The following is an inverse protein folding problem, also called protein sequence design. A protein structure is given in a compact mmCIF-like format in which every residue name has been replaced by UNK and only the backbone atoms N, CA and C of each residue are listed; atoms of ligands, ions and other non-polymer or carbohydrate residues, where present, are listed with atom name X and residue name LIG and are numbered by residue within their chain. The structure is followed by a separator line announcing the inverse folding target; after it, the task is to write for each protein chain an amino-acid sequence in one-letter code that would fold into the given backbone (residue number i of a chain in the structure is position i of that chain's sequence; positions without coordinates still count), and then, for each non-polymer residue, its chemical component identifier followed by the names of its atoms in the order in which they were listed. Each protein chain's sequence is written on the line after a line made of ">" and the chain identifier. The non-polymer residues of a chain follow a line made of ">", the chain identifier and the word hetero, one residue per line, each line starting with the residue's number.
data_IF_872930973089
#
_entry.id   IF_872930973089
#
_cell.length_a   1.000
_cell.length_b   1.000
_cell.length_c   1.000
_cell.angle_alpha   90.00
_cell.angle_beta   90.00
_cell.angle_gamma   90.00
#
_symmetry.space_group_name_H-M   'P 1'
#
loop_
_entity.id
_entity.type
_entity.pdbx_description
1 polymer ?
#
# COMPACT_ATOMS: atom_id res chain seq x y z
N UNK A 1 20.16 -27.36 8.79
CA UNK A 1 19.94 -26.56 9.49
C UNK A 1 20.90 -25.18 9.53
N UNK A 2 20.60 -23.85 9.52
CA UNK A 2 21.34 -22.72 9.90
C UNK A 2 22.53 -22.64 11.03
N UNK A 3 23.72 -22.99 10.66
CA UNK A 3 24.68 -23.01 11.89
C UNK A 3 24.37 -21.93 12.83
N UNK A 4 24.46 -22.10 14.19
CA UNK A 4 23.77 -20.68 15.06
C UNK A 4 22.72 -20.22 15.27
N UNK A 5 21.70 -20.89 14.46
CA UNK A 5 20.10 -20.41 14.81
C UNK A 5 19.42 -21.08 15.49
N UNK A 6 19.15 -20.44 16.79
CA UNK A 6 17.94 -20.87 18.12
C UNK A 6 16.67 -19.69 17.11
N UNK A 7 15.81 -20.40 17.02
CA UNK A 7 14.35 -19.92 16.30
C UNK A 7 13.79 -19.56 17.62
N UNK A 8 13.93 -20.11 19.44
CA UNK A 8 13.21 -19.23 20.23
C UNK A 8 13.92 -17.87 20.23
N UNK A 9 15.22 -17.57 20.31
CA UNK A 9 15.85 -16.24 20.41
C UNK A 9 15.22 -15.34 19.47
N UNK A 10 15.48 -15.80 18.13
CA UNK A 10 15.41 -15.51 16.95
C UNK A 10 14.38 -15.03 16.20
N UNK A 11 13.67 -15.85 16.21
CA UNK A 11 11.91 -15.80 15.72
C UNK A 11 11.24 -14.50 16.93
N UNK A 12 11.32 -14.22 18.17
CA UNK A 12 11.03 -13.70 18.82
C UNK A 12 9.61 -13.96 18.73
N UNK A 13 8.58 -13.03 19.56
CA UNK A 13 6.98 -12.99 19.74
C UNK A 13 6.23 -12.04 18.85
N UNK A 14 5.09 -12.39 18.52
CA UNK A 14 4.34 -11.43 17.41
C UNK A 14 4.29 -10.06 18.13
N UNK A 15 4.06 -9.18 17.80
CA UNK A 15 3.88 -8.03 18.12
C UNK A 15 5.02 -7.47 18.80
N UNK A 16 6.25 -8.31 18.88
CA UNK A 16 7.72 -7.38 19.92
C UNK A 16 8.50 -7.75 18.74
N UNK A 17 9.37 -6.99 19.19
CA UNK A 17 10.75 -6.52 18.33
C UNK A 17 11.39 -7.82 18.09
N UNK A 18 12.24 -8.53 17.44
CA UNK A 18 11.78 -7.39 15.27
C UNK A 18 10.79 -7.81 14.97
N UNK A 19 9.61 -8.47 15.44
CA UNK A 19 8.24 -8.43 14.50
C UNK A 19 8.09 -8.78 13.19
N UNK A 20 9.32 -10.10 13.33
CA UNK A 20 9.71 -10.99 12.38
C UNK A 20 8.04 -12.00 12.31
N UNK A 21 7.62 -12.56 13.14
CA UNK A 21 5.83 -13.19 13.27
C UNK A 21 4.97 -12.51 13.25
N UNK A 22 5.09 -10.81 12.98
CA UNK A 22 4.08 -9.99 12.80
C UNK A 22 4.10 -8.76 13.78
N UNK A 23 3.59 -7.64 13.16
CA UNK A 23 3.63 -6.17 14.24
C UNK A 23 2.57 -6.00 15.05
N UNK A 24 1.80 -7.21 15.37
CA UNK A 24 0.47 -7.11 16.14
C UNK A 24 0.52 -8.13 17.29
N UNK A 25 -0.09 -8.21 18.23
CA UNK A 25 0.10 -9.49 18.94
C UNK A 25 -1.09 -10.57 18.52
N UNK A 26 -2.18 -10.18 18.31
CA UNK A 26 -3.42 -10.96 17.97
C UNK A 26 -3.09 -11.53 16.06
N UNK A 27 -2.33 -10.20 15.38
CA UNK A 27 -2.81 -10.41 13.71
C UNK A 27 -4.23 -10.26 13.46
N UNK A 28 -4.46 -11.40 12.95
CA UNK A 28 -5.58 -11.92 12.11
C UNK A 28 -6.84 -12.67 13.19
N UNK A 29 -6.16 -13.27 14.49
CA UNK A 29 -7.02 -13.61 15.40
C UNK A 29 -8.04 -13.09 16.28
N UNK A 30 -7.40 -11.68 15.96
CA UNK A 30 -8.31 -10.60 16.63
C UNK A 30 -9.17 -10.12 15.03
N UNK A 31 -8.04 -9.93 14.25
CA UNK A 31 -9.42 -8.66 13.12
C UNK A 31 -8.25 -9.16 11.74
N UNK A 32 -9.47 -9.56 10.61
CA UNK A 32 -8.29 -9.72 9.48
C UNK A 32 -7.94 -8.98 8.79
N UNK A 33 -6.63 -8.85 7.73
CA UNK A 33 -6.29 -7.52 7.00
C UNK A 33 -7.67 -6.62 6.68
N UNK A 34 -6.79 -5.33 5.94
CA UNK A 34 -8.11 -4.39 4.98
C UNK A 34 -8.23 -5.27 3.86
N UNK A 35 -9.48 -5.44 3.37
CA UNK A 35 -9.40 -6.08 2.15
C UNK A 35 -9.69 -4.67 0.96
N UNK A 36 -9.05 -3.96 0.34
CA UNK A 36 -8.52 -2.96 -0.23
C UNK A 36 -8.51 -2.94 -1.76
N UNK A 37 -9.62 -3.28 -2.28
CA UNK A 37 -9.45 -3.07 -4.00
C UNK A 37 -9.42 -2.12 -4.26
N UNK A 38 -8.37 -2.22 -5.84
CA UNK A 38 -7.99 -1.26 -6.48
C UNK A 38 -9.54 -0.40 -7.41
N UNK A 39 -9.43 0.55 -7.42
CA UNK A 39 -10.97 1.38 -7.90
C UNK A 39 -10.36 2.60 -8.60
N UNK A 40 -11.85 3.11 -9.28
CA UNK A 40 -11.36 4.52 -9.71
C UNK A 40 -10.57 4.31 -11.44
N UNK A 41 -11.49 4.48 -12.27
CA UNK A 41 -11.05 4.85 -13.90
C UNK A 41 -12.53 5.52 -14.24
N UNK A 42 -12.15 6.13 -15.33
CA UNK A 42 -12.88 6.96 -16.29
C UNK A 42 -13.45 7.96 -15.27
N UNK A 43 -14.37 8.52 -15.03
CA UNK A 43 -14.67 9.37 -14.43
C UNK A 43 -14.84 9.68 -13.35
N UNK A 44 -14.83 10.73 -12.53
CA UNK A 44 -14.99 10.89 -10.94
C UNK A 44 -16.40 10.46 -10.85
N UNK A 45 -17.68 10.73 -11.32
CA UNK A 45 -19.04 9.74 -11.36
C UNK A 45 -19.15 8.41 -11.25
N UNK A 46 -18.43 7.85 -12.15
CA UNK A 46 -18.46 6.26 -12.24
C UNK A 46 -17.84 6.07 -11.27
N UNK A 47 -16.27 6.44 -11.10
CA UNK A 47 -15.36 6.32 -9.79
C UNK A 47 -15.87 6.28 -8.39
N UNK A 48 -16.87 7.38 -8.00
CA UNK A 48 -17.76 7.74 -6.95
C UNK A 48 -18.68 6.38 -6.84
N UNK A 49 -19.45 5.71 -8.44
CA UNK A 49 -20.23 4.91 -7.95
C UNK A 49 -19.74 3.79 -7.48
N UNK A 50 -18.80 3.66 -8.19
CA UNK A 50 -17.96 2.16 -7.73
C UNK A 50 -17.76 1.78 -6.49
N UNK A 51 -17.14 3.39 -5.89
CA UNK A 51 -16.86 3.39 -3.96
C UNK A 51 -18.23 2.86 -3.66
N UNK A 52 -19.58 3.23 -3.75
CA UNK A 52 -20.49 3.01 -3.31
C UNK A 52 -20.71 1.64 -3.26
N UNK A 53 -20.42 1.10 -4.54
CA UNK A 53 -20.76 -0.33 -4.47
C UNK A 53 -19.72 -1.11 -3.87
N UNK A 54 -18.52 -0.68 -3.55
CA UNK A 54 -18.09 -1.33 -3.26
C UNK A 54 -17.80 -1.37 -1.45
N UNK A 55 -18.07 -0.23 -1.02
CA UNK A 55 -18.83 0.19 0.50
C UNK A 55 -20.02 -0.93 0.76
N UNK A 56 -20.60 -1.08 -0.27
CA UNK A 56 -21.73 -1.88 -0.33
C UNK A 56 -21.77 -3.02 0.25
N UNK A 57 -20.73 -3.84 -0.80
CA UNK A 57 -20.64 -5.27 -0.72
C UNK A 57 -19.37 -5.32 0.67
N UNK A 58 -19.23 -4.12 1.90
CA UNK A 58 -18.65 -4.85 2.66
C UNK A 58 -16.85 -4.42 3.14
N UNK A 59 -16.60 -3.84 2.26
CA UNK A 59 -15.07 -2.82 2.37
C UNK A 59 -15.24 -1.78 3.06
N UNK A 60 -14.56 -1.24 3.99
CA UNK A 60 -14.31 0.13 4.08
C UNK A 60 -13.05 0.75 3.48
N UNK A 61 -12.21 0.15 3.00
CA UNK A 61 -10.71 0.10 2.47
C UNK A 61 -11.11 0.94 0.86
N UNK A 62 -11.01 2.08 0.85
CA UNK A 62 -10.91 1.99 -0.71
C UNK A 62 -9.52 2.74 -1.16
N UNK A 63 -9.15 2.37 -2.62
CA UNK A 63 -7.93 2.98 -2.93
C UNK A 63 -8.43 3.76 -4.23
N UNK A 64 -7.69 4.72 -4.92
CA UNK A 64 -7.77 5.54 -5.63
C UNK A 64 -7.16 5.45 -6.52
N UNK A 65 -6.97 5.20 -7.62
CA UNK A 65 -6.24 5.29 -8.95
C UNK A 65 -6.23 6.09 -9.71
N UNK A 66 -5.36 7.44 -10.43
CA UNK A 66 -5.58 8.26 -11.06
C UNK A 66 -4.89 8.09 -12.51
N UNK A 67 -5.39 8.68 -13.25
CA UNK A 67 -5.04 8.55 -14.93
C UNK A 67 -3.77 9.18 -14.91
N UNK A 68 -3.33 9.11 -15.93
CA UNK A 68 -1.46 8.99 -16.46
C UNK A 68 -1.60 11.02 -16.21
N UNK A 69 -2.37 11.87 -16.79
CA UNK A 69 -2.27 13.23 -17.07
C UNK A 69 -2.23 13.50 -15.79
N UNK A 70 -3.14 12.84 -14.12
CA UNK A 70 -3.37 13.37 -13.19
C UNK A 70 -1.59 13.53 -12.43
N UNK A 71 -1.25 12.02 -12.65
CA UNK A 71 -0.09 11.37 -11.83
C UNK A 71 0.76 12.24 -12.99
N UNK A 72 0.85 13.14 -13.32
CA UNK A 72 2.38 13.92 -14.30
C UNK A 72 1.97 15.40 -13.73
N UNK A 73 0.77 15.23 -13.30
CA UNK A 73 0.63 16.70 -12.70
C UNK A 73 0.19 18.16 -14.28
N UNK A 74 -0.75 17.47 -14.91
CA UNK A 74 -0.79 17.58 -15.86
C UNK A 74 -2.69 17.77 -16.03
N UNK A 75 -3.20 19.14 -16.45
CA UNK A 75 -5.24 19.06 -16.76
C UNK A 75 -5.11 18.07 -17.73
N UNK A 76 -6.48 18.52 -17.67
CA UNK A 76 -6.72 16.87 -19.03
C UNK A 76 -6.99 17.62 -19.94
N UNK A 77 -6.79 19.03 -20.51
CA UNK A 77 -6.84 19.56 -21.78
C UNK A 77 -5.50 19.89 -22.06
N UNK A 78 -4.41 19.88 -21.23
CA UNK A 78 -3.01 20.13 -21.50
C UNK A 78 -3.05 18.65 -23.59
N UNK A 79 -1.86 19.42 -24.03
CA UNK A 79 -1.78 18.55 -25.05
C UNK A 79 -1.42 17.31 -25.24
N UNK A 80 -0.77 17.11 -23.98
CA UNK A 80 -0.02 15.76 -23.77
C UNK A 80 -0.89 14.78 -23.10
N UNK A 81 -1.73 15.62 -22.78
CA UNK A 81 -2.92 14.17 -21.61
C UNK A 81 -3.66 13.88 -23.05
N UNK A 82 -3.57 14.43 -24.17
CA UNK A 82 -4.84 13.25 -25.35
C UNK A 82 -4.81 11.96 -24.96
N UNK A 83 -5.85 11.63 -25.06
CA UNK A 83 -5.72 10.13 -25.31
C UNK A 83 -5.38 9.16 -23.71
N UNK A 84 -5.37 9.72 -23.13
CA UNK A 84 -4.62 9.40 -21.32
C UNK A 84 -5.96 10.10 -20.51
N UNK A 85 -6.39 10.54 -20.80
CA UNK A 85 -7.00 10.73 -19.88
C UNK A 85 -8.93 10.51 -19.53
N UNK A 86 -9.00 9.76 -18.10
CA UNK A 86 -9.72 8.50 -17.74
C UNK A 86 -9.29 7.32 -17.52
N UNK A 87 -8.43 7.10 -18.72
CA UNK A 87 -8.19 5.41 -19.28
C UNK A 87 -7.25 4.84 -17.95
N UNK A 88 -6.84 5.32 -17.44
CA UNK A 88 -6.27 3.93 -16.27
C UNK A 88 -6.55 4.26 -14.90
N UNK A 89 -6.92 5.91 -15.27
CA UNK A 89 -7.56 5.95 -13.78
C UNK A 89 -8.62 6.95 -13.44
N UNK A 90 -8.64 7.65 -12.31
CA UNK A 90 -9.43 8.82 -12.43
C UNK A 90 -8.79 10.16 -12.81
N UNK A 91 -9.61 10.88 -13.77
CA UNK A 91 -8.88 11.62 -13.99
C UNK A 91 -9.56 13.36 -13.04
N UNK A 92 -8.61 14.45 -12.26
CA UNK A 92 -8.47 14.91 -11.58
C UNK A 92 -7.96 16.32 -11.82
N UNK A 93 -8.47 17.53 -12.27
CA UNK A 93 -8.02 18.83 -12.56
C UNK A 93 -8.50 19.84 -11.23
N UNK A 94 -8.69 19.27 -10.56
CA UNK A 94 -9.95 20.29 -9.44
C UNK A 94 -10.39 19.69 -8.21
N UNK A 95 -10.50 21.00 -7.27
CA UNK A 95 -11.69 20.38 -6.36
C UNK A 95 -13.06 19.89 -6.73
N UNK A 96 -13.40 20.52 -7.71
CA UNK A 96 -14.77 19.85 -8.29
C UNK A 96 -14.90 18.34 -8.46
N UNK A 97 -13.82 17.85 -9.15
CA UNK A 97 -13.67 16.47 -9.43
C UNK A 97 -13.33 15.57 -8.45
N UNK A 98 -12.75 16.39 -7.02
CA UNK A 98 -12.71 16.05 -6.01
C UNK A 98 -14.03 15.46 -5.02
N UNK A 99 -14.69 16.79 -4.95
CA UNK A 99 -16.39 16.72 -4.59
C UNK A 99 -16.80 15.81 -5.10
N UNK A 100 -17.06 15.58 -6.13
CA UNK A 100 -17.85 14.69 -7.26
C UNK A 100 -16.59 12.71 -6.63
N UNK A 101 -16.02 13.14 -6.78
CA UNK A 101 -15.42 11.56 -6.51
C UNK A 101 -15.33 11.00 -4.90
N UNK A 102 -15.50 11.97 -3.73
CA UNK A 102 -15.92 11.39 -2.43
C UNK A 102 -17.52 12.06 -2.28
N UNK A 103 -18.41 12.11 -3.44
CA UNK A 103 -20.00 12.67 -2.67
C UNK A 103 -20.78 12.13 -1.88
N UNK A 104 -21.33 12.24 -1.02
CA UNK A 104 -21.65 11.01 -0.17
C UNK A 104 -20.79 9.74 0.66
N UNK A 105 -19.73 9.99 0.43
CA UNK A 105 -18.80 8.75 1.10
C UNK A 105 -18.31 9.70 2.07
N UNK A 106 -18.79 8.71 3.28
CA UNK A 106 -18.45 9.19 4.78
C UNK A 106 -17.12 9.25 5.14
N UNK A 107 -16.25 9.65 4.94
CA UNK A 107 -14.47 10.32 5.49
C UNK A 107 -14.31 9.80 6.42
N UNK A 108 -14.96 10.07 7.36
CA UNK A 108 -14.66 9.81 8.76
C UNK A 108 -14.65 8.22 9.68
N UNK A 109 -15.42 7.72 8.40
CA UNK A 109 -15.32 6.24 8.42
C UNK A 109 -14.68 5.19 7.87
N UNK A 110 -14.68 5.51 6.26
CA UNK A 110 -13.90 5.10 5.45
C UNK A 110 -11.94 5.52 5.59
N UNK A 111 -11.74 4.40 5.25
CA UNK A 111 -9.71 4.96 4.67
C UNK A 111 -9.62 4.82 3.12
N UNK A 112 -9.14 5.59 2.98
CA UNK A 112 -8.82 6.23 1.77
C UNK A 112 -7.69 5.82 1.41
N UNK A 113 -6.70 5.25 0.37
CA UNK A 113 -5.50 4.84 0.18
C UNK A 113 -5.52 5.72 -1.45
N UNK A 114 -4.51 6.81 -1.84
CA UNK A 114 -4.20 7.29 -2.92
C UNK A 114 -2.93 6.94 -3.82
N UNK A 115 -2.98 6.15 -4.54
CA UNK A 115 -1.94 5.70 -5.47
C UNK A 115 -1.82 6.89 -6.30
N UNK A 116 -1.05 8.14 -5.52
CA UNK A 116 -0.31 9.38 -6.21
C UNK A 116 1.35 9.72 -5.64
N UNK A 117 1.58 9.97 -6.78
CA UNK A 117 3.47 10.27 -5.62
C UNK A 117 3.57 11.72 -6.34
N UNK A 118 4.23 12.01 -7.37
CA UNK A 118 4.63 13.16 -7.76
C UNK A 118 3.78 14.59 -7.10
N UNK A 119 2.39 14.33 -7.63
CA UNK A 119 1.59 15.44 -7.26
C UNK A 119 0.83 15.22 -5.50
N UNK A 120 1.33 14.26 -4.87
CA UNK A 120 0.54 14.02 -3.63
C UNK A 120 -0.12 15.00 -2.51
N UNK A 121 0.99 15.56 -2.54
CA UNK A 121 0.50 16.83 -1.60
C UNK A 121 -0.84 17.72 -2.25
N UNK A 122 -0.66 17.64 -3.28
CA UNK A 122 -2.14 18.92 -3.81
C UNK A 122 -3.07 17.74 -3.62
N UNK A 123 -3.17 16.28 -4.07
CA UNK A 123 -4.34 15.55 -3.89
C UNK A 123 -4.27 15.37 -2.50
N UNK A 124 -3.71 15.55 -1.29
CA UNK A 124 -4.05 15.45 -0.30
C UNK A 124 -4.55 16.28 0.36
N UNK A 125 -4.42 17.46 -0.27
CA UNK A 125 -4.98 18.81 0.26
C UNK A 125 -6.57 19.27 -0.38
N UNK A 126 -6.56 18.58 -1.63
CA UNK A 126 -7.91 18.12 -2.00
C UNK A 126 -8.67 17.74 -1.21
N UNK A 127 -8.30 16.26 -1.05
CA UNK A 127 -9.05 15.26 0.09
C UNK A 127 -9.67 15.43 1.09
N UNK A 128 -8.29 16.63 1.94
CA UNK A 128 -9.03 17.08 3.07
C UNK A 128 -9.86 18.40 3.33
N UNK A 129 -9.81 19.01 1.95
CA UNK A 129 -10.80 20.62 1.63
C UNK A 129 -12.18 20.16 1.42
N UNK A 130 -12.43 18.69 0.62
CA UNK A 130 -13.51 18.05 0.04
C UNK A 130 -13.90 17.37 1.59
N UNK A 131 -13.17 16.54 2.81
CA UNK A 131 -13.81 16.15 3.85
C UNK A 131 -14.40 16.96 5.03
N UNK A 132 -13.31 18.65 4.65
CA UNK A 132 -13.95 19.26 5.79
C UNK A 132 -15.38 20.24 5.24
N UNK A 133 -15.40 20.04 3.78
CA UNK A 133 -16.95 20.85 3.40
C UNK A 133 -18.24 19.57 3.58
N UNK A 134 -17.55 18.61 3.74
CA UNK A 134 -18.88 17.19 4.49
C UNK A 134 -18.58 17.56 5.94
N UNK A 135 -17.99 18.54 6.53
CA UNK A 135 -18.13 18.14 8.01
C UNK A 135 -17.04 17.24 8.76
N UNK A 136 -16.22 16.78 8.07
CA UNK A 136 -14.98 15.85 8.51
C UNK A 136 -14.08 16.47 8.97
N UNK A 137 -13.89 16.52 10.46
CA UNK A 137 -12.47 17.17 10.58
C UNK A 137 -10.89 16.92 9.89
N UNK A 138 -10.04 17.15 9.91
CA UNK A 138 -8.88 16.79 9.30
C UNK A 138 -8.12 15.52 10.12
N UNK A 139 -7.98 15.88 11.37
CA UNK A 139 -8.00 14.85 12.44
C UNK A 139 -8.34 13.58 12.77
N UNK A 140 -9.44 13.58 11.94
CA UNK A 140 -10.79 11.87 12.12
C UNK A 140 -10.28 11.34 10.66
N UNK A 141 -9.59 12.13 9.54
CA UNK A 141 -9.41 11.17 8.83
C UNK A 141 -7.99 10.05 8.50
N UNK A 142 -8.59 9.44 8.00
CA UNK A 142 -7.61 7.86 7.99
C UNK A 142 -7.44 7.21 6.50
N UNK A 143 -5.95 7.31 6.11
CA UNK A 143 -5.80 6.94 4.80
C UNK A 143 -4.18 7.11 4.97
N UNK A 144 -4.10 6.69 3.54
CA UNK A 144 -2.17 6.45 2.86
C UNK A 144 -2.53 7.63 1.40
N UNK A 145 -1.35 7.93 1.02
CA UNK A 145 -0.74 8.60 -0.11
C UNK A 145 0.34 7.28 -0.41
N UNK A 146 0.63 7.59 -1.67
CA UNK A 146 1.68 6.38 -1.83
C UNK A 146 2.98 7.62 -1.40
N UNK A 147 3.11 8.75 -2.40
CA UNK A 147 3.85 9.47 -1.82
C UNK A 147 5.25 8.78 -2.04
N UNK A 148 5.48 7.84 -3.05
CA UNK A 148 7.51 7.35 -3.31
C UNK A 148 7.85 7.48 -3.99
N UNK A 149 8.76 8.96 -4.28
CA UNK A 149 8.98 9.15 -5.45
C UNK A 149 10.63 8.41 -6.43
N UNK A 150 11.08 7.55 -5.04
CA UNK A 150 12.67 7.19 -5.44
C UNK A 150 12.15 6.01 -6.27
N UNK A 151 10.75 5.18 -6.22
CA UNK A 151 10.78 3.96 -6.96
C UNK A 151 10.35 4.54 -8.17
N UNK A 152 9.67 5.85 -8.19
CA UNK A 152 8.88 6.33 -9.98
C UNK A 152 10.51 6.31 -10.57
N UNK A 153 11.55 7.12 -10.23
CA UNK A 153 13.01 6.97 -11.15
C UNK A 153 13.68 5.51 -11.38
N UNK A 154 13.41 4.49 -10.83
CA UNK A 154 13.60 3.29 -10.71
C UNK A 154 12.64 2.71 -11.69
N UNK A 155 11.30 1.88 -11.59
CA UNK A 155 10.44 1.52 -12.25
C UNK A 155 9.20 2.06 -12.39
N UNK A 156 8.82 2.97 -12.14
CA UNK A 156 7.18 3.31 -12.56
C UNK A 156 6.98 4.37 -13.52
N UNK A 157 8.48 5.47 -13.55
CA UNK A 157 8.39 6.71 -14.47
C UNK A 157 7.35 7.80 -14.54
N UNK A 158 6.49 8.19 -13.39
CA UNK A 158 5.36 9.01 -12.99
C UNK A 158 6.26 10.66 -12.03
N UNK A 159 7.53 10.53 -12.39
CA UNK A 159 7.74 11.70 -11.78
C UNK A 159 7.64 13.37 -12.12
N UNK A 160 8.16 14.38 -11.46
CA UNK A 160 7.83 15.87 -12.04
C UNK A 160 9.35 16.46 -11.82
N UNK A 161 9.77 16.46 -10.73
CA UNK A 161 10.84 17.05 -10.35
C UNK A 161 11.90 16.33 -10.51
N UNK A 162 13.35 16.99 -10.15
CA UNK A 162 14.82 16.08 -9.79
C UNK A 162 14.42 15.54 -8.69
N UNK A 163 15.04 14.55 -8.31
CA UNK A 163 15.18 13.85 -7.07
C UNK A 163 15.37 14.69 -5.64
N UNK A 164 16.13 15.28 -6.11
CA UNK A 164 16.56 16.17 -4.68
C UNK A 164 15.35 17.63 -4.04
N UNK A 165 14.62 18.17 -5.14
CA UNK A 165 13.22 18.79 -4.89
C UNK A 165 11.99 17.89 -4.50
N UNK A 166 11.72 16.18 -5.26
CA UNK A 166 11.32 16.03 -4.46
C UNK A 166 11.15 15.41 -3.24
N UNK A 167 12.22 14.56 -2.88
CA UNK A 167 12.74 14.56 -1.54
C UNK A 167 12.01 15.35 -0.41
N UNK A 168 12.12 16.81 -0.56
CA UNK A 168 11.67 17.88 -0.11
C UNK A 168 10.81 18.11 0.28
N UNK A 169 9.68 17.60 -0.77
CA UNK A 169 8.34 17.63 -1.06
C UNK A 169 7.70 16.31 -0.26
N UNK A 170 8.31 14.98 0.19
CA UNK A 170 8.24 14.07 0.95
C UNK A 170 8.45 14.70 2.37
N UNK A 171 9.51 15.08 2.72
CA UNK A 171 9.90 15.60 4.00
C UNK A 171 8.33 16.78 4.65
N UNK A 172 8.04 17.75 3.56
CA UNK A 172 7.25 18.97 3.60
C UNK A 172 5.55 18.10 4.45
N UNK A 173 5.73 16.60 3.15
CA UNK A 173 4.19 16.34 3.76
C UNK A 173 4.12 16.06 4.86
N UNK A 174 5.14 14.88 5.04
CA UNK A 174 5.62 14.50 7.07
C UNK A 174 4.98 15.53 7.85
N UNK A 175 5.89 16.45 7.83
CA UNK A 175 5.46 17.76 8.84
C UNK A 175 4.33 18.20 8.97
N UNK A 176 3.40 18.46 7.81
CA UNK A 176 2.23 18.57 7.33
C UNK A 176 1.25 17.91 7.97
N UNK A 177 1.22 16.69 7.70
CA UNK A 177 0.34 15.52 8.05
C UNK A 177 0.56 15.56 9.56
N UNK A 178 1.99 15.09 10.41
CA UNK A 178 1.97 15.51 11.65
C UNK A 178 1.11 16.49 12.79
N UNK A 179 1.12 17.80 12.16
CA UNK A 179 0.21 19.04 12.47
C UNK A 179 -1.11 18.85 12.07
N UNK A 180 -1.48 18.53 10.80
CA UNK A 180 -2.81 18.93 10.48
C UNK A 180 -4.17 17.52 10.52
N UNK A 181 -2.82 16.43 9.83
CA UNK A 181 -3.69 15.13 9.28
C UNK A 181 -3.21 13.91 10.47
N UNK A 182 -3.13 13.80 11.72
CA UNK A 182 -2.04 13.13 12.64
C UNK A 182 -2.34 11.40 12.34
N UNK A 183 -3.52 11.21 11.46
CA UNK A 183 -3.95 9.50 11.34
C UNK A 183 -3.76 8.87 10.20
N UNK A 184 -3.04 9.69 9.23
CA UNK A 184 -2.80 9.62 8.10
C UNK A 184 -1.07 9.23 7.76
N UNK A 185 -1.08 7.97 6.66
CA UNK A 185 0.29 7.27 6.87
C UNK A 185 0.75 8.09 5.61
N UNK A 186 1.89 8.78 5.63
CA UNK A 186 2.60 9.52 4.95
C UNK A 186 2.96 9.37 3.63
N UNK A 187 3.50 8.00 3.83
CA UNK A 187 4.22 7.43 2.62
C UNK A 187 3.73 5.81 2.67
N UNK A 188 3.95 5.35 1.52
CA UNK A 188 4.13 3.57 1.22
C UNK A 188 5.51 3.19 0.15
N UNK A 189 6.04 3.06 1.19
CA UNK A 189 7.25 2.66 0.54
C UNK A 189 6.94 1.50 -0.30
N UNK A 190 7.52 1.78 -1.37
CA UNK A 190 7.44 0.30 -2.54
C UNK A 190 7.99 -0.35 -3.03
N UNK A 191 8.13 -1.78 -2.81
CA UNK A 191 8.52 -2.70 -3.85
C UNK A 191 7.60 -3.25 -5.11
N UNK A 192 6.49 -3.44 -4.96
CA UNK A 192 5.55 -3.68 -5.70
C UNK A 192 5.96 -3.42 -7.04
N UNK A 193 6.46 -1.86 -7.68
CA UNK A 193 6.29 -1.95 -8.56
C UNK A 193 7.72 -1.94 -9.33
N UNK A 194 8.76 -2.20 -8.74
CA UNK A 194 10.01 -2.95 -8.75
C UNK A 194 10.07 -4.09 -8.93
N UNK A 195 9.38 -4.42 -8.23
CA UNK A 195 8.65 -6.57 -8.37
C UNK A 195 8.12 -6.39 -10.13
N UNK A 196 7.38 -5.65 -10.12
CA UNK A 196 6.40 -5.99 -11.13
C UNK A 196 7.20 -5.40 -12.43
N UNK A 197 8.58 -4.66 -12.39
CA UNK A 197 9.32 -4.25 -13.51
C UNK A 197 10.58 -5.19 -13.50
N UNK A 198 10.53 -6.18 -12.67
CA UNK A 198 11.42 -7.95 -13.14
C UNK A 198 12.64 -7.87 -11.96
N UNK A 199 12.42 -7.02 -10.96
CA UNK A 199 13.50 -7.29 -9.68
C UNK A 199 12.85 -8.54 -8.65
N UNK A 200 13.67 -9.53 -8.30
CA UNK A 200 13.71 -11.27 -7.37
C UNK A 200 12.98 -10.65 -6.69
N UNK A 201 12.54 -11.10 -5.49
CA UNK A 201 11.92 -10.72 -3.94
C UNK A 201 13.12 -10.37 -3.14
N UNK A 202 14.68 -10.87 -3.51
CA UNK A 202 15.88 -10.09 -2.78
C UNK A 202 16.04 -9.03 -2.91
N UNK A 203 15.84 -8.81 -4.50
CA UNK A 203 15.88 -7.00 -4.62
C UNK A 203 14.81 -5.92 -4.43
N UNK A 204 13.56 -6.81 -4.29
CA UNK A 204 12.78 -5.99 -4.38
C UNK A 204 12.61 -5.56 -2.84
N UNK A 205 13.12 -6.42 -1.58
CA UNK A 205 13.46 -6.19 -0.84
C UNK A 205 14.35 -5.26 -0.15
N UNK A 206 15.60 -5.28 -0.49
CA UNK A 206 16.43 -4.49 -0.65
C UNK A 206 16.23 -2.79 -0.85
N UNK A 207 15.96 -2.79 -2.49
CA UNK A 207 15.62 -1.27 -2.74
C UNK A 207 14.72 -1.18 -2.29
N UNK A 208 13.44 -1.58 -1.75
CA UNK A 208 12.24 -0.89 -0.99
C UNK A 208 13.06 -0.34 0.18
N UNK A 209 14.13 -0.80 1.47
CA UNK A 209 14.25 -0.74 2.07
C UNK A 209 15.39 0.22 2.49
N UNK A 210 16.33 0.24 1.19
CA UNK A 210 16.98 1.22 1.07
C UNK A 210 16.34 2.94 0.91
N UNK A 211 15.22 2.88 -0.11
CA UNK A 211 14.62 4.31 0.05
C UNK A 211 13.69 4.41 1.22
N UNK A 212 13.51 3.17 2.10
CA UNK A 212 12.93 3.80 3.39
C UNK A 212 13.85 4.23 4.36
N UNK A 213 14.97 3.74 4.16
CA UNK A 213 16.44 4.55 4.79
C UNK A 213 16.61 5.81 4.10
N UNK A 214 16.56 6.15 3.33
CA UNK A 214 16.84 7.33 2.63
C UNK A 214 15.28 8.53 2.71
N UNK A 215 14.51 7.67 2.90
CA UNK A 215 13.02 9.15 3.45
C UNK A 215 13.78 8.72 5.02
N UNK A 216 13.94 8.31 5.43
CA UNK A 216 14.23 8.23 7.08
C UNK A 216 15.41 9.28 7.09
N UNK A 217 16.35 9.52 6.57
CA UNK A 217 17.80 10.51 6.35
C UNK A 217 17.17 11.73 6.15
N UNK A 218 15.99 11.38 4.91
CA UNK A 218 15.59 13.10 4.02
C UNK A 218 14.77 13.58 5.53
N UNK A 219 13.99 12.90 6.38
CA UNK A 219 13.35 13.64 6.97
C UNK A 219 13.84 14.14 8.72
N UNK A 220 14.95 13.36 8.74
CA UNK A 220 16.11 13.86 9.58
C UNK A 220 17.09 14.98 9.67
N UNK A 221 17.22 14.96 8.43
CA UNK A 221 18.32 16.15 7.89
C UNK A 221 16.96 17.31 7.58
N UNK A 222 15.75 17.05 7.39
CA UNK A 222 14.94 18.15 7.28
C UNK A 222 14.77 18.96 9.07
N UNK A 223 15.28 18.38 10.36
CA UNK A 223 15.03 18.38 11.74
C UNK A 223 13.80 18.06 12.30
N UNK A 224 13.21 16.56 11.69
CA UNK A 224 12.02 16.10 12.48
C UNK A 224 13.10 14.63 13.57
N UNK A 225 12.41 14.55 14.53
CA UNK A 225 12.56 13.84 15.16
C UNK A 225 12.26 12.46 14.38
N UNK A 226 13.02 11.09 14.89
CA UNK A 226 12.51 9.78 14.11
C UNK A 226 11.20 9.12 14.76
N UNK A 227 11.22 9.76 15.78
CA UNK A 227 9.99 8.95 16.62
C UNK A 227 8.46 9.12 16.42
N UNK A 228 8.94 11.04 15.17
CA UNK A 228 7.66 11.66 14.99
C UNK A 228 7.09 11.61 13.96
N UNK A 229 7.56 11.03 13.11
CA UNK A 229 6.84 10.99 11.78
C UNK A 229 7.10 9.12 11.61
N UNK A 230 8.37 8.05 11.73
CA UNK A 230 8.32 6.77 11.65
C UNK A 230 7.17 6.09 12.16
N UNK A 231 6.51 6.11 13.53
CA UNK A 231 4.73 6.01 13.44
C UNK A 231 3.88 5.73 12.41
N UNK A 232 3.97 6.20 11.49
CA UNK A 232 2.93 6.72 10.48
C UNK A 232 3.47 6.42 8.64
N UNK A 233 4.85 5.87 8.65
CA UNK A 233 6.02 5.11 7.49
C UNK A 233 4.70 3.72 7.28
N UNK A 234 4.65 3.57 6.03
CA UNK A 234 3.97 2.31 5.35
C UNK A 234 4.47 1.82 4.03
N UNK A 235 4.63 0.29 3.91
CA UNK A 235 5.18 -0.20 3.06
C UNK A 235 4.49 -1.03 1.99
N UNK A 236 4.77 -1.54 0.95
CA UNK A 236 3.70 -1.90 -0.26
C UNK A 236 4.49 -2.98 -1.29
N UNK A 237 3.97 -4.42 -1.36
CA UNK A 237 5.11 -5.11 -1.73
C UNK A 237 4.26 -5.63 -2.23
N UNK A 238 4.87 -6.79 -3.41
CA UNK A 238 4.16 -7.88 -3.71
C UNK A 238 3.70 -9.14 -3.67
N UNK A 239 3.36 -10.16 -3.59
CA UNK A 239 3.16 -11.21 -3.71
C UNK A 239 2.57 -11.89 -5.26
N UNK A 240 3.73 -12.92 -5.11
CA UNK A 240 4.04 -13.58 -6.25
C UNK A 240 3.68 -15.28 -6.04
N UNK A 241 3.27 -16.00 -6.55
CA UNK A 241 3.14 -17.53 -6.54
C UNK A 241 4.12 -18.63 -6.00
N UNK A 242 5.00 -17.95 -5.63
CA UNK A 242 6.11 -18.59 -5.00
C UNK A 242 5.87 -19.08 -3.45
N UNK A 243 5.28 -19.37 -2.78
CA UNK A 243 4.39 -19.15 -1.57
C UNK A 243 6.11 -19.08 -0.04
N UNK A 244 6.65 -19.68 -0.55
CA UNK A 244 7.49 -19.92 0.35
C UNK A 244 8.08 -18.95 0.91
N UNK A 245 9.11 -18.22 -0.53
CA UNK A 245 9.61 -16.91 -0.50
C UNK A 245 9.18 -16.23 -0.62
N UNK A 246 7.85 -15.54 -0.55
CA UNK A 246 7.04 -13.93 -0.49
C UNK A 246 7.04 -14.36 1.07
N UNK A 247 6.56 -15.18 1.57
CA UNK A 247 6.04 -15.11 3.25
C UNK A 247 7.70 -15.27 3.97
N UNK A 248 8.79 -15.92 3.58
CA UNK A 248 10.20 -15.62 4.01
C UNK A 248 10.58 -13.91 3.45
N UNK A 249 10.50 -13.68 2.70
CA UNK A 249 10.68 -11.87 2.14
C UNK A 249 9.77 -11.12 3.00
N UNK A 250 8.26 -11.59 3.32
CA UNK A 250 7.69 -10.53 4.06
C UNK A 250 8.06 -10.43 5.65
N UNK A 251 8.80 -11.86 6.68
CA UNK A 251 9.30 -11.93 7.49
C UNK A 251 10.47 -11.49 7.94
N UNK A 252 11.38 -10.93 6.81
CA UNK A 252 12.94 -10.88 6.53
C UNK A 252 12.44 -9.19 6.76
N UNK A 253 11.70 -8.89 5.63
CA UNK A 253 11.27 -7.66 5.68
C UNK A 253 11.47 -6.59 6.53
N UNK A 254 10.49 -7.21 8.15
CA UNK A 254 9.83 -6.33 9.30
C UNK A 254 11.29 -6.92 10.16
N UNK A 255 12.15 -7.81 10.18
CA UNK A 255 12.91 -7.69 10.90
C UNK A 255 14.35 -6.93 10.53
N UNK A 256 14.67 -6.81 9.15
CA UNK A 256 15.36 -6.28 8.77
C UNK A 256 15.18 -4.59 8.91
N UNK A 257 13.74 -4.08 8.61
CA UNK A 257 13.48 -2.35 9.29
C UNK A 257 13.51 -2.39 10.93
N UNK A 258 13.34 -3.23 11.53
CA UNK A 258 12.85 -3.10 13.39
C UNK A 258 14.14 -2.97 13.81
N UNK A 259 15.36 -3.86 13.29
CA UNK A 259 16.85 -3.56 13.41
C UNK A 259 17.17 -2.30 13.33
N UNK A 260 17.51 -2.00 11.79
CA UNK A 260 17.54 -0.56 11.36
C UNK A 260 17.31 0.87 11.85
N UNK A 261 15.76 0.92 12.17
CA UNK A 261 15.39 1.93 13.05
C UNK A 261 15.74 1.99 14.29
N UNK A 262 16.08 0.73 15.07
CA UNK A 262 16.38 0.96 16.29
C UNK A 262 17.83 1.27 16.09
N UNK A 263 18.91 0.41 15.57
CA UNK A 263 20.08 0.11 15.63
C UNK A 263 20.66 1.42 14.53
N UNK A 264 20.25 1.76 13.83
CA UNK A 264 21.34 2.52 12.94
C UNK A 264 20.60 4.52 13.19
N UNK A 265 19.31 4.11 13.52
CA UNK A 265 18.70 5.95 14.07
C UNK A 265 17.72 5.92 15.06
N UNK A 266 18.63 5.02 16.05
CA UNK A 266 17.96 4.65 17.43
C UNK A 266 16.56 5.44 17.63
N UNK A 267 15.75 4.88 17.61
CA UNK A 267 14.50 5.27 17.73
C UNK A 267 13.89 4.40 18.74
N UNK A 268 13.53 5.12 19.45
CA UNK A 268 12.58 4.24 21.07
C UNK A 268 11.53 4.33 21.17
N UNK A 269 10.65 4.52 20.30
CA UNK A 269 9.40 4.33 20.29
C UNK A 269 9.05 3.15 19.08
N UNK A 270 8.54 1.89 20.39
CA UNK A 270 8.16 0.46 19.58
C UNK A 270 7.52 0.80 18.31
N UNK A 271 6.69 1.76 17.88
CA UNK A 271 6.00 2.02 16.71
C UNK A 271 6.64 2.08 15.77
N UNK A 272 8.16 3.00 15.74
CA UNK A 272 8.57 3.57 14.65
C UNK A 272 9.30 2.21 14.00
N UNK A 273 9.63 0.88 14.72
CA UNK A 273 10.23 0.05 14.22
C UNK A 273 9.31 -1.46 13.99
N UNK A 274 8.21 -0.57 13.70
CA UNK A 274 7.40 -1.79 12.78
C UNK A 274 7.14 -1.61 11.25
N UNK A 275 7.35 -2.27 10.47
CA UNK A 275 7.15 -2.53 9.32
C UNK A 275 5.52 -2.83 9.13
N UNK A 276 4.92 -1.78 8.62
CA UNK A 276 2.93 -1.95 8.36
C UNK A 276 2.82 -2.17 6.82
N UNK A 277 2.28 -3.13 6.35
CA UNK A 277 2.63 -3.07 4.29
C UNK A 277 1.38 -3.42 3.93
N UNK A 278 1.07 -3.01 3.12
CA UNK A 278 0.06 -3.33 2.08
C UNK A 278 0.66 -4.64 0.63
N UNK A 279 -0.24 -5.40 0.24
CA UNK A 279 0.40 -5.84 -0.68
C UNK A 279 -0.68 -6.25 -1.64
N UNK A 280 -0.22 -6.57 -2.76
CA UNK A 280 -0.87 -6.69 -4.03
C UNK A 280 -0.36 -7.80 -5.07
N UNK A 281 -1.56 -9.12 -5.24
CA UNK A 281 -1.00 -9.94 -5.62
C UNK A 281 -0.36 -9.54 -7.46
N UNK A 282 0.85 -10.18 -7.70
CA UNK A 282 1.47 -9.75 -8.98
C UNK A 282 0.95 -10.02 -10.44
N UNK A 283 0.68 -8.60 -11.07
CA UNK A 283 -0.06 -8.78 -11.76
C UNK A 283 0.91 -9.37 -13.43
N UNK A 284 2.02 -8.87 -13.16
CA UNK A 284 3.25 -9.74 -14.45
C UNK A 284 3.14 -10.56 -14.55
N UNK A 285 2.68 -11.84 -13.75
CA UNK A 285 2.22 -12.97 -13.59
C UNK A 285 0.61 -14.18 -14.04
N UNK A 286 0.36 -12.78 -14.40
CA UNK A 286 -1.06 -13.01 -14.48
C UNK A 286 -0.95 -12.66 -16.58
N UNK A 287 -2.08 -14.10 -16.94
CA UNK A 287 -2.29 -14.36 -18.48
C UNK A 287 -3.41 -14.10 -19.35
N UNK A 288 -3.18 -13.19 -20.33
CA UNK A 288 -4.46 -12.96 -21.03
C UNK A 288 -4.69 -14.24 -21.75
N UNK A 289 -4.50 -15.39 -21.87
CA UNK A 289 -4.67 -16.49 -22.77
C UNK A 289 -5.49 -17.52 -21.01
N UNK A 290 -6.73 -18.01 -21.55
CA UNK A 290 -7.27 -18.75 -20.58
C UNK A 290 -7.21 -17.33 -19.07
N UNK A 291 -8.17 -16.55 -18.82
CA UNK A 291 -7.55 -15.67 -18.00
C UNK A 291 -8.48 -16.24 -17.13
N UNK A 292 -9.45 -16.67 -16.94
CA UNK A 292 -10.21 -17.25 -15.94
C UNK A 292 -8.95 -18.04 -14.36
N UNK A 293 -8.15 -18.83 -15.12
CA UNK A 293 -6.84 -19.79 -14.64
C UNK A 293 -6.27 -18.81 -13.92
N UNK A 294 -6.54 -17.12 -13.99
CA UNK A 294 -5.63 -15.58 -13.15
C UNK A 294 -6.48 -16.11 -11.78
N UNK A 295 -7.91 -16.63 -11.30
CA UNK A 295 -8.40 -16.68 -10.14
C UNK A 295 -7.39 -17.87 -9.23
N UNK A 296 -6.82 -18.95 -9.93
CA UNK A 296 -5.84 -19.78 -8.96
C UNK A 296 -4.72 -18.66 -8.52
N UNK A 297 -4.10 -18.30 -9.71
CA UNK A 297 -2.70 -17.46 -9.43
C UNK A 297 -3.43 -16.85 -8.42
N UNK A 298 -4.19 -15.64 -8.19
CA UNK A 298 -4.38 -14.25 -7.62
C UNK A 298 -5.10 -15.24 -6.12
N UNK A 299 -5.65 -16.37 -5.96
CA UNK A 299 -5.98 -16.88 -4.80
C UNK A 299 -4.49 -17.62 -3.87
N UNK A 300 -3.82 -18.27 -5.11
CA UNK A 300 -1.88 -18.65 -4.45
C UNK A 300 -1.40 -17.35 -3.62
N UNK A 301 -1.12 -16.05 -4.99
CA UNK A 301 -0.70 -15.15 -4.18
C UNK A 301 -1.23 -14.23 -2.97
N UNK A 302 -2.85 -14.66 -3.04
CA UNK A 302 -3.36 -14.08 -1.86
C UNK A 302 -2.83 -14.51 -0.30
N UNK A 303 -3.04 -16.31 -0.65
CA UNK A 303 -2.32 -16.79 1.06
C UNK A 303 -1.37 -16.45 0.95
N UNK A 304 -0.23 -16.29 0.04
CA UNK A 304 1.17 -15.97 0.58
C UNK A 304 1.32 -14.76 1.22
N UNK A 305 0.63 -14.01 0.97
CA UNK A 305 0.72 -12.28 1.60
C UNK A 305 -0.06 -12.51 2.78
N UNK A 306 -1.18 -13.36 3.02
CA UNK A 306 -2.05 -13.56 4.04
C UNK A 306 -1.20 -14.27 4.98
N UNK A 307 -0.27 -15.12 5.10
CA UNK A 307 0.57 -15.97 5.52
C UNK A 307 2.01 -15.06 5.99
N UNK A 308 2.05 -14.52 4.82
CA UNK A 308 3.19 -13.37 5.84
C UNK A 308 3.29 -12.23 6.51
N UNK A 309 1.63 -12.05 7.01
CA UNK A 309 1.01 -11.12 7.78
C UNK A 309 1.03 -9.80 7.52
N UNK A 310 0.43 -9.54 5.85
CA UNK A 310 0.05 -8.17 5.54
C UNK A 310 -0.83 -7.44 6.35
N UNK A 311 -0.48 -6.19 5.97
CA UNK A 311 -2.07 -5.10 6.61
C UNK A 311 -3.58 -5.00 6.04
N UNK A 312 -3.16 -5.28 4.64
CA UNK A 312 -4.36 -4.87 3.69
C UNK A 312 -3.57 -5.76 2.75
N UNK A 313 -4.69 -5.79 1.50
CA UNK A 313 -4.06 -6.89 0.57
C UNK A 313 -5.27 -6.45 -0.58
N UNK A 314 -4.73 -6.35 -1.83
CA UNK A 314 -5.46 -6.36 -3.28
C UNK A 314 -5.33 -7.49 -3.90
N UNK A 315 -6.28 -8.07 -4.07
CA UNK A 315 -6.44 -8.98 -5.14
C UNK A 315 -6.58 -8.58 -6.52
N UNK A 316 -5.74 -9.15 -7.19
CA UNK A 316 -6.24 -8.65 -8.71
C UNK A 316 -7.21 -9.39 -9.06
N UNK A 317 -8.03 -8.75 -10.52
CA UNK A 317 -9.11 -9.29 -11.40
C UNK A 317 -8.51 -10.51 -12.49
N UNK A 318 -9.34 -11.06 -12.81
CA UNK A 318 -8.71 -12.34 -13.31
C UNK A 318 -8.24 -11.82 -14.80
N UNK A 319 -9.11 -10.59 -15.35
CA UNK A 319 -8.85 -10.01 -16.41
C UNK A 319 -8.13 -8.87 -16.83
N UNK A 320 -6.87 -8.69 -15.53
CA UNK A 320 -6.21 -7.65 -15.29
C UNK A 320 -4.94 -7.66 -16.60
N UNK A 321 -4.62 -8.74 -17.24
CA UNK A 321 -3.59 -9.12 -18.41
C UNK A 321 -4.40 -8.56 -19.49
N UNK A 322 -5.87 -8.14 -20.05
CA UNK A 322 -6.20 -7.45 -20.78
C UNK A 322 -6.93 -5.77 -20.88
N UNK A 323 -8.11 -6.34 -19.39
CA UNK A 323 -8.62 -4.72 -19.25
C UNK A 323 -8.01 -4.43 -17.79
N UNK A 324 -8.98 -3.16 -17.55
CA UNK A 324 -9.65 -2.90 -16.18
C UNK A 324 -10.37 -3.98 -15.80
N UNK A 325 -10.48 -3.92 -14.25
CA UNK A 325 -11.97 -4.80 -13.97
C UNK A 325 -13.19 -4.54 -14.14
N UNK A 326 -13.59 -5.66 -14.92
CA UNK A 326 -15.09 -5.44 -15.07
C UNK A 326 -16.03 -5.80 -13.86
N UNK A 327 -17.15 -5.25 -12.97
CA UNK A 327 -17.88 -5.57 -12.03
C UNK A 327 -17.64 -6.79 -11.28
N UNK A 328 -17.81 -7.86 -12.33
CA UNK A 328 -17.47 -9.27 -12.23
C UNK A 328 -16.48 -9.82 -11.62
N UNK A 329 -15.19 -9.11 -12.29
CA UNK A 329 -14.47 -9.72 -11.97
C UNK A 329 -13.59 -9.62 -11.04
N UNK A 330 -13.71 -7.91 -10.24
CA UNK A 330 -13.38 -7.65 -9.20
C UNK A 330 -14.24 -7.80 -7.95
N UNK A 331 -15.60 -8.29 -8.21
CA UNK A 331 -16.12 -8.90 -7.13
C UNK A 331 -15.57 -10.16 -7.13
N UNK A 332 -14.63 -11.61 -7.61
CA UNK A 332 -14.20 -12.06 -7.67
C UNK A 332 -12.83 -12.05 -7.01
N UNK A 333 -12.34 -11.02 -7.33
CA UNK A 333 -10.97 -10.90 -6.72
C UNK A 333 -11.78 -10.55 -4.97
N UNK A 334 -12.59 -9.37 -4.61
CA UNK A 334 -12.62 -9.48 -3.28
C UNK A 334 -13.69 -10.83 -2.61
N UNK A 335 -14.27 -11.42 -3.43
CA UNK A 335 -14.58 -12.70 -2.40
C UNK A 335 -13.38 -13.77 -2.77
N UNK A 336 -12.17 -13.92 -3.24
CA UNK A 336 -10.79 -14.49 -3.30
C UNK A 336 -10.75 -14.42 -1.57
N UNK A 337 -10.27 -12.89 -1.32
CA UNK A 337 -10.31 -12.67 0.15
C UNK A 337 -11.36 -12.97 1.22
N UNK A 338 -12.25 -12.66 1.33
CA UNK A 338 -13.39 -13.38 1.78
C UNK A 338 -13.32 -14.62 2.16
N UNK A 339 -13.06 -15.65 1.09
CA UNK A 339 -12.83 -17.06 1.54
C UNK A 339 -11.39 -16.78 2.34
N UNK A 340 -10.33 -16.28 2.13
CA UNK A 340 -9.26 -16.86 2.59
C UNK A 340 -9.53 -16.19 4.03
N UNK A 341 -10.07 -15.21 4.39
CA UNK A 341 -10.56 -14.83 5.61
C UNK A 341 -11.54 -15.26 6.39
N UNK A 342 -12.63 -16.45 5.67
CA UNK A 342 -13.73 -16.38 6.58
C UNK A 342 -13.98 -17.92 6.30
N UNK A 343 -13.20 -18.79 5.22
CA UNK A 343 -13.71 -20.03 5.15
C UNK A 343 -12.55 -20.97 5.42
N UNK A 344 -11.33 -20.47 5.46
CA UNK A 344 -10.02 -21.01 5.75
C UNK A 344 -9.91 -20.73 7.11
N UNK A 345 -8.58 -21.09 8.17
CA UNK A 345 -8.03 -21.37 9.23
C UNK A 345 -6.80 -20.09 9.50
N UNK A 346 -6.71 -19.80 8.61
CA UNK A 346 -5.21 -18.74 8.35
C UNK A 346 -5.55 -17.75 9.13
N UNK A 347 -6.71 -17.20 9.79
CA UNK A 347 -6.89 -16.51 10.90
C UNK A 347 -7.03 -16.67 11.96
N UNK A 348 -7.03 -17.95 11.95
CA UNK A 348 -6.86 -19.19 13.48
C UNK A 348 -5.59 -19.04 14.43
N UNK A 349 -4.55 -18.84 13.67
CA UNK A 349 -3.49 -18.55 14.61
C UNK A 349 -2.42 -17.43 13.65
N UNK A 350 -1.02 -17.07 14.64
CA UNK A 350 -0.33 -16.26 14.44
C UNK A 350 0.95 -16.81 13.66
N UNK A 351 1.33 -16.43 12.45
CA UNK A 351 2.37 -16.60 12.17
C UNK A 351 2.73 -18.16 11.71
N UNK A 352 1.87 -19.24 11.26
CA UNK A 352 1.51 -20.43 11.10
C UNK A 352 3.03 -20.95 10.60
N UNK A 353 3.65 -20.69 10.07
CA UNK A 353 5.26 -20.69 9.44
C UNK A 353 6.56 -20.52 10.73
N UNK A 354 6.19 -20.36 11.83
CA UNK A 354 6.90 -20.34 12.90
C UNK A 354 7.64 -21.98 13.05
N UNK A 355 9.24 -21.77 13.33
CA UNK A 355 9.65 -23.23 13.42
C UNK A 355 9.78 -24.14 12.10
N UNK A 356 9.06 -23.75 11.13
CA UNK A 356 9.34 -24.49 10.10
C UNK A 356 10.82 -24.44 9.79
N UNK A 357 11.35 -25.55 8.93
CA UNK A 357 12.84 -25.32 9.06
C UNK A 357 13.03 -25.07 7.27
N UNK A 358 12.00 -24.68 6.45
CA UNK A 358 12.10 -24.50 5.00
C UNK A 358 11.80 -23.06 5.03
N UNK A 359 11.36 -22.31 6.11
CA UNK A 359 10.73 -20.88 5.92
C UNK A 359 11.37 -19.74 7.18
#
# INVERSE_FOLDING_TARGET
>A
ALEGWDAAEKLGEPGSYPYTRGVYPSMYTGRPWTMRQYAGFGTAVESNARYKQLIANGTMGLSVAFDLPTQMGHDSDAPIASGEVGKVGVAIDSIDDMRVLFGGIPLDKVSTSMTINAPAALLLLLYQLVAEEQGVAADQLTGTIQNDVLKEYIARGTYIFPPKPSLRLIADIFQYCRAEIPKWNTISISGYHMAEAGASPAQEIAFTLADGIEYVRTAIAAGMDVDDFAPRLSFFFVSRTTILEEVAKFRAARRIWARVMKEEFGAKNPKSWMLRFHTQTAGVQLTAQQPEVNLVRVAVQGLAAVLGGTQSLHTNSFDEAIALPTDKSARLALRTQQVLAYETDVTATVDPFAGSYVV
#
